data_IF_276689040649
#
_entry.id   IF_276689040649
#
_cell.length_a   1.000
_cell.length_b   1.000
_cell.length_c   1.000
_cell.angle_alpha   90.00
_cell.angle_beta   90.00
_cell.angle_gamma   90.00
#
_symmetry.space_group_name_H-M   'P 1'
#
loop_
_entity.id
_entity.type
_entity.pdbx_description
1 polymer ?
#
# COMPACT_ATOMS: atom_id res chain seq x y z
N UNK A 1 42.27 -11.98 25.07
CA UNK A 1 41.23 -12.80 26.03
C UNK A 1 39.70 -12.53 25.38
N UNK A 2 39.21 -13.68 25.57
CA UNK A 2 37.27 -13.59 24.53
C UNK A 2 36.72 -13.80 25.74
N UNK A 3 35.28 -13.18 25.47
CA UNK A 3 34.51 -13.71 26.16
C UNK A 3 33.82 -14.90 26.17
N UNK A 4 33.70 -15.63 27.85
CA UNK A 4 32.77 -16.38 27.21
C UNK A 4 31.19 -16.30 27.55
N UNK A 5 31.20 -17.57 25.61
CA UNK A 5 29.65 -17.44 25.16
C UNK A 5 28.99 -17.87 26.21
N UNK A 6 27.99 -17.16 27.21
CA UNK A 6 26.99 -17.79 27.80
C UNK A 6 25.69 -18.25 26.81
N UNK A 7 26.04 -19.71 26.33
CA UNK A 7 24.64 -20.36 26.10
C UNK A 7 23.59 -20.11 26.86
N UNK A 8 22.49 -19.56 26.83
CA UNK A 8 21.53 -19.62 27.38
C UNK A 8 20.31 -21.25 26.89
N UNK A 9 20.37 -21.65 27.89
CA UNK A 9 19.56 -22.84 27.69
C UNK A 9 18.47 -22.28 27.94
N UNK A 10 17.43 -21.84 27.49
CA UNK A 10 16.34 -21.71 27.43
C UNK A 10 15.39 -22.88 27.65
N UNK A 11 15.05 -23.15 28.70
CA UNK A 11 14.15 -24.42 28.75
C UNK A 11 13.24 -24.67 28.52
N UNK A 12 12.76 -25.77 27.47
CA UNK A 12 11.78 -25.71 26.45
C UNK A 12 10.12 -25.53 27.09
N UNK A 13 10.26 -25.95 28.38
CA UNK A 13 8.73 -24.63 29.15
C UNK A 13 8.56 -23.50 28.95
N UNK A 14 9.73 -22.97 28.50
CA UNK A 14 10.04 -21.03 28.60
C UNK A 14 9.94 -20.99 27.11
N UNK A 15 10.23 -22.01 26.68
CA UNK A 15 10.11 -21.16 25.08
C UNK A 15 8.91 -21.45 24.83
N UNK A 16 7.80 -22.81 25.30
CA UNK A 16 6.69 -23.28 24.94
C UNK A 16 5.84 -22.07 25.41
N UNK A 17 6.07 -21.67 26.79
CA UNK A 17 5.08 -20.32 27.09
C UNK A 17 5.13 -18.86 26.36
N UNK A 18 6.13 -18.83 25.98
CA UNK A 18 6.78 -17.59 25.03
C UNK A 18 6.08 -17.87 23.61
N UNK A 19 6.28 -18.88 23.07
CA UNK A 19 5.28 -19.69 21.78
C UNK A 19 3.48 -19.42 22.08
N UNK A 20 3.59 -19.84 23.22
CA UNK A 20 2.00 -19.78 23.62
C UNK A 20 1.49 -17.92 23.70
N UNK A 21 1.94 -17.29 24.34
CA UNK A 21 1.63 -15.96 24.61
C UNK A 21 1.63 -15.23 23.03
N UNK A 22 2.78 -15.72 22.41
CA UNK A 22 3.22 -14.80 21.13
C UNK A 22 1.79 -15.54 20.05
N UNK A 23 1.10 -16.49 20.21
CA UNK A 23 0.01 -17.04 19.23
C UNK A 23 -1.32 -16.37 19.82
N UNK A 24 -1.16 -16.27 21.42
CA UNK A 24 -2.42 -15.24 22.20
C UNK A 24 -2.19 -13.51 21.35
N UNK A 25 -1.43 -13.35 21.27
CA UNK A 25 -1.28 -12.03 20.63
C UNK A 25 -1.72 -11.34 19.36
N UNK A 26 -1.33 -12.54 18.67
CA UNK A 26 -2.17 -12.52 17.07
C UNK A 26 -3.37 -12.27 16.89
N UNK A 27 -4.18 -12.15 17.03
CA UNK A 27 -5.94 -12.60 16.93
C UNK A 27 -6.11 -11.07 16.82
N UNK A 28 -5.20 -9.93 17.71
CA UNK A 28 -5.76 -8.63 17.45
C UNK A 28 -4.87 -7.80 16.16
N UNK A 29 -4.07 -8.84 15.81
CA UNK A 29 -3.39 -7.73 14.50
C UNK A 29 -3.75 -9.00 13.16
N UNK A 30 -4.70 -9.59 13.68
CA UNK A 30 -5.45 -10.28 12.07
C UNK A 30 -6.43 -8.81 11.68
N UNK A 31 -6.11 -7.99 10.85
CA UNK A 31 -6.91 -7.24 10.20
C UNK A 31 -7.98 -8.25 9.57
N UNK A 32 -9.17 -7.72 10.00
CA UNK A 32 -10.46 -8.49 9.57
C UNK A 32 -10.70 -8.07 7.87
N UNK A 33 -9.96 -9.70 7.44
CA UNK A 33 -10.64 -9.56 6.02
C UNK A 33 -11.92 -9.66 5.27
N UNK A 34 -12.47 -8.31 5.42
CA UNK A 34 -13.81 -8.30 5.23
C UNK A 34 -14.53 -9.44 4.38
N UNK A 35 -14.78 -10.82 5.22
CA UNK A 35 -15.39 -12.07 4.67
C UNK A 35 -16.76 -11.85 3.91
N UNK A 36 -16.94 -10.78 3.40
CA UNK A 36 -17.94 -10.81 2.60
C UNK A 36 -17.25 -11.36 1.08
N UNK A 37 -17.82 -11.69 -0.13
CA UNK A 37 -18.04 -12.25 -0.99
C UNK A 37 -17.99 -10.82 -1.79
N UNK A 38 -17.05 -9.94 -1.56
CA UNK A 38 -17.00 -8.99 -2.09
C UNK A 38 -15.87 -8.96 -3.36
N UNK A 39 -16.73 -9.39 -4.83
CA UNK A 39 -16.58 -8.76 -5.98
C UNK A 39 -15.67 -7.94 -5.98
N UNK A 40 -14.45 -8.55 -5.81
CA UNK A 40 -13.46 -7.73 -6.20
C UNK A 40 -12.87 -6.68 -7.28
N UNK A 41 -13.40 -7.80 -8.36
CA UNK A 41 -12.96 -7.63 -10.17
C UNK A 41 -14.24 -6.40 -10.15
N UNK A 42 -15.30 -6.74 -9.97
CA UNK A 42 -16.82 -5.56 -9.80
C UNK A 42 -16.51 -4.47 -9.29
N UNK A 43 -16.06 -4.14 -7.96
CA UNK A 43 -15.29 -3.00 -7.71
C UNK A 43 -14.24 -2.18 -8.27
N UNK A 44 -13.15 -3.21 -8.90
CA UNK A 44 -12.02 -2.16 -10.37
C UNK A 44 -12.82 -1.81 -11.30
N UNK A 45 -13.75 -2.13 -11.34
CA UNK A 45 -14.65 -1.92 -12.68
C UNK A 45 -15.20 -1.03 -12.46
N UNK A 46 -15.86 -0.40 -11.51
CA UNK A 46 -16.68 0.16 -10.73
C UNK A 46 -15.73 1.45 -10.66
N UNK A 47 -14.84 1.05 -10.40
CA UNK A 47 -13.76 2.55 -9.77
C UNK A 47 -12.97 2.70 -10.71
N UNK A 48 -12.79 1.73 -12.08
CA UNK A 48 -12.56 2.27 -13.20
C UNK A 48 -13.10 3.22 -14.35
N UNK A 49 -14.67 2.82 -13.91
CA UNK A 49 -15.41 3.45 -14.69
C UNK A 49 -15.64 5.49 -13.79
N UNK A 50 -15.76 5.26 -12.81
CA UNK A 50 -15.89 6.52 -12.17
C UNK A 50 -14.28 7.61 -12.66
N UNK A 51 -13.19 6.45 -12.90
CA UNK A 51 -11.94 7.25 -12.96
C UNK A 51 -11.92 7.98 -14.49
N UNK A 52 -12.80 7.79 -15.01
CA UNK A 52 -12.93 7.61 -16.72
C UNK A 52 -13.55 8.42 -16.79
N UNK A 53 -15.38 8.39 -16.29
CA UNK A 53 -15.87 9.18 -16.26
C UNK A 53 -16.47 10.41 -15.76
N UNK A 54 -14.89 10.75 -14.45
CA UNK A 54 -15.17 11.80 -13.46
C UNK A 54 -13.70 12.37 -12.90
N UNK A 55 -13.07 11.36 -12.63
CA UNK A 55 -11.80 11.73 -12.48
C UNK A 55 -10.64 12.13 -13.67
N UNK A 56 -10.71 11.92 -14.90
CA UNK A 56 -9.60 11.79 -15.65
C UNK A 56 -9.73 13.35 -16.47
N UNK A 57 -11.33 13.54 -16.91
CA UNK A 57 -11.91 14.81 -17.05
C UNK A 57 -11.69 16.03 -16.24
N UNK A 58 -11.48 15.70 -14.56
CA UNK A 58 -11.55 16.50 -13.72
C UNK A 58 -9.73 17.14 -13.52
N UNK A 59 -8.67 15.83 -13.82
CA UNK A 59 -7.48 16.12 -14.30
C UNK A 59 -6.93 16.58 -15.20
N UNK A 60 -7.47 16.72 -16.75
CA UNK A 60 -7.37 16.98 -17.77
C UNK A 60 -7.46 18.84 -17.60
N UNK A 61 -8.57 19.13 -16.68
CA UNK A 61 -9.34 20.47 -16.81
C UNK A 61 -8.20 21.40 -16.58
N UNK A 62 -7.86 20.93 -15.05
CA UNK A 62 -7.26 21.88 -13.61
C UNK A 62 -5.82 21.36 -13.39
N UNK A 63 -5.41 20.07 -14.01
CA UNK A 63 -3.91 19.46 -13.48
C UNK A 63 -2.84 19.85 -14.09
N UNK A 64 -3.19 19.58 -15.17
CA UNK A 64 -2.68 19.40 -16.71
C UNK A 64 -2.08 20.32 -17.12
N UNK A 65 -2.15 21.90 -16.92
CA UNK A 65 -1.79 23.09 -16.95
C UNK A 65 -0.38 22.83 -16.71
N UNK A 66 -0.22 22.48 -15.05
CA UNK A 66 1.38 22.57 -14.58
C UNK A 66 1.73 21.07 -15.07
N UNK A 67 0.94 20.39 -15.04
CA UNK A 67 1.62 18.74 -14.80
C UNK A 67 1.16 17.60 -16.44
N UNK A 68 1.57 18.56 -17.26
CA UNK A 68 1.38 18.02 -18.64
C UNK A 68 2.70 18.28 -19.34
N UNK A 69 2.75 17.27 -20.14
CA UNK A 69 4.08 17.24 -21.31
C UNK A 69 5.47 17.85 -21.25
N UNK A 70 5.95 18.38 -21.36
CA UNK A 70 7.12 18.72 -21.57
C UNK A 70 7.49 19.63 -20.38
N UNK A 71 6.16 19.99 -19.52
CA UNK A 71 6.50 21.27 -18.90
C UNK A 71 6.07 20.92 -17.07
N UNK A 72 5.94 19.89 -16.95
CA UNK A 72 5.22 19.19 -16.12
C UNK A 72 6.62 19.28 -14.74
N UNK A 73 5.88 20.17 -14.14
CA UNK A 73 6.35 20.16 -12.79
C UNK A 73 6.28 19.36 -11.88
N UNK A 74 7.46 19.17 -10.46
CA UNK A 74 7.71 17.67 -9.78
C UNK A 74 7.96 16.64 -9.99
N UNK A 75 7.89 16.83 -11.55
CA UNK A 75 8.24 15.15 -11.90
C UNK A 75 7.19 14.31 -12.06
N UNK A 76 6.03 15.07 -11.92
CA UNK A 76 4.46 15.12 -12.22
C UNK A 76 3.96 14.95 -13.51
N UNK A 77 3.89 13.83 -14.54
CA UNK A 77 3.15 13.97 -15.69
C UNK A 77 1.78 13.48 -16.27
N UNK A 78 1.03 14.15 -15.66
CA UNK A 78 -0.63 13.63 -15.73
C UNK A 78 -0.82 13.41 -17.02
N UNK A 79 -0.47 14.09 -18.14
CA UNK A 79 -0.43 13.25 -19.61
C UNK A 79 -0.19 11.73 -20.00
N UNK A 80 0.76 11.43 -18.97
CA UNK A 80 1.36 10.19 -19.68
C UNK A 80 0.64 9.15 -18.35
N UNK A 81 0.90 9.30 -17.02
CA UNK A 81 -0.02 9.19 -15.97
C UNK A 81 -1.05 8.87 -15.88
N UNK A 82 -2.19 9.28 -16.67
CA UNK A 82 -3.42 8.67 -16.68
C UNK A 82 -3.83 7.70 -17.41
N UNK A 83 -2.55 7.86 -18.56
CA UNK A 83 -3.07 6.47 -19.37
C UNK A 83 -2.93 5.21 -18.94
N UNK A 84 -1.92 5.25 -17.85
CA UNK A 84 -1.45 3.48 -17.11
C UNK A 84 -1.48 4.43 -15.64
N UNK A 85 -3.22 4.18 -14.77
CA UNK A 85 -3.15 5.31 -12.96
C UNK A 85 -2.57 3.67 -12.35
N UNK A 86 -1.65 4.19 -11.50
CA UNK A 86 -1.25 3.34 -10.64
C UNK A 86 0.37 3.08 -11.20
N UNK A 87 1.26 3.23 -12.15
CA UNK A 87 2.28 2.72 -12.67
C UNK A 87 3.38 4.29 -12.76
N UNK A 88 2.65 5.36 -12.97
CA UNK A 88 3.60 6.15 -12.99
C UNK A 88 3.82 7.10 -11.67
N UNK A 89 4.51 8.05 -12.08
CA UNK A 89 5.79 8.75 -10.61
C UNK A 89 4.73 9.18 -9.95
N UNK A 90 3.35 10.00 -10.39
CA UNK A 90 2.00 10.34 -9.78
C UNK A 90 1.77 9.33 -8.36
N UNK A 91 1.70 8.15 -8.83
CA UNK A 91 1.13 7.30 -7.68
C UNK A 91 2.09 6.69 -7.05
N UNK A 92 3.60 6.74 -7.18
CA UNK A 92 4.45 6.87 -6.25
C UNK A 92 5.07 7.91 -5.19
N UNK A 93 4.37 9.24 -5.76
CA UNK A 93 4.24 10.45 -4.30
C UNK A 93 2.88 9.98 -4.20
N UNK A 94 1.69 9.32 -4.35
CA UNK A 94 0.73 9.45 -3.69
C UNK A 94 0.89 7.93 -2.45
N UNK A 95 1.75 7.02 -2.83
CA UNK A 95 1.35 5.84 -1.86
C UNK A 95 2.69 6.27 -1.02
N UNK A 96 3.64 7.39 -0.87
CA UNK A 96 4.45 8.04 0.14
C UNK A 96 4.02 8.89 0.84
N UNK A 97 2.29 9.77 0.30
CA UNK A 97 1.87 10.44 1.33
C UNK A 97 1.34 9.73 2.19
N UNK A 98 0.63 8.71 2.21
CA UNK A 98 -0.57 8.05 2.93
C UNK A 98 0.35 6.83 3.83
N UNK A 99 1.80 6.94 3.70
CA UNK A 99 2.73 6.00 4.69
C UNK A 99 2.83 7.26 5.69
#
# INVERSE_FOLDING_TARGET
MQPPRTIWILPAKTAALCCALVLLLVPSCLAEAEGGNVDEAALRADARKTFEENVEPFVKTYCTKCHGGGRAKANVNLEVDLKDPGRGAAFMHWKKAVA
#
